data_IF_621239300719
#
_entry.id   IF_621239300719
#
_cell.length_a   1.000
_cell.length_b   1.000
_cell.length_c   1.000
_cell.angle_alpha   90.00
_cell.angle_beta   90.00
_cell.angle_gamma   90.00
#
_symmetry.space_group_name_H-M   'P 1'
#
loop_
_entity.id
_entity.type
_entity.pdbx_description
1 polymer ?
#
# COMPACT_ATOMS: atom_id res chain seq x y z
N UNK A 1 -52.43 53.50 -28.63
CA UNK A 1 -52.01 51.56 -28.50
C UNK A 1 -50.29 51.42 -28.41
N UNK A 2 -49.53 51.35 -27.53
CA UNK A 2 -48.23 51.00 -27.36
C UNK A 2 -48.53 49.81 -27.56
N UNK A 3 -47.86 48.87 -28.44
CA UNK A 3 -47.31 47.50 -28.61
C UNK A 3 -46.05 47.31 -28.11
N UNK A 4 -46.06 46.67 -26.70
CA UNK A 4 -44.35 45.72 -26.02
C UNK A 4 -44.26 44.54 -27.30
N UNK A 5 -43.03 44.54 -27.60
CA UNK A 5 -42.56 43.42 -27.74
C UNK A 5 -41.68 42.64 -27.26
N UNK A 6 -42.22 41.42 -26.55
CA UNK A 6 -41.54 40.38 -25.75
C UNK A 6 -40.38 39.95 -26.37
N UNK A 7 -39.65 40.11 -25.88
CA UNK A 7 -38.19 39.30 -26.60
C UNK A 7 -37.72 38.34 -25.69
N UNK A 8 -38.16 37.07 -26.20
CA UNK A 8 -37.51 36.06 -25.45
C UNK A 8 -36.43 35.52 -25.38
N UNK A 9 -35.55 36.13 -23.94
CA UNK A 9 -34.60 35.61 -23.87
C UNK A 9 -34.23 33.85 -24.04
N UNK A 10 -33.85 33.02 -25.02
CA UNK A 10 -33.55 31.98 -24.48
C UNK A 10 -31.98 31.70 -24.10
N UNK A 11 -32.28 30.91 -22.64
CA UNK A 11 -30.92 30.73 -21.74
C UNK A 11 -30.75 29.24 -22.25
N UNK A 12 -29.56 29.29 -22.90
CA UNK A 12 -29.14 27.81 -23.24
C UNK A 12 -28.70 27.31 -22.12
N UNK A 13 -29.02 26.17 -21.48
CA UNK A 13 -28.64 25.69 -20.56
C UNK A 13 -27.60 24.88 -21.48
N UNK A 14 -26.18 25.27 -20.83
CA UNK A 14 -25.14 24.30 -21.25
C UNK A 14 -25.04 22.93 -20.11
N UNK A 15 -25.74 21.78 -21.23
CA UNK A 15 -25.22 20.39 -19.59
C UNK A 15 -24.14 20.13 -20.42
N UNK A 16 -23.00 20.93 -18.88
CA UNK A 16 -21.90 20.31 -19.07
C UNK A 16 -22.37 18.68 -18.52
N UNK A 17 -22.26 17.56 -18.88
CA UNK A 17 -22.17 16.28 -18.73
C UNK A 17 -20.75 16.20 -17.85
N UNK A 18 -21.51 16.65 -16.14
CA UNK A 18 -20.39 16.17 -15.65
C UNK A 18 -20.21 14.35 -15.44
N UNK A 19 -19.49 13.80 -15.85
CA UNK A 19 -19.27 11.73 -16.15
C UNK A 19 -19.02 11.83 -14.41
N UNK A 20 -20.20 11.49 -13.59
CA UNK A 20 -19.77 11.03 -12.20
C UNK A 20 -18.97 9.94 -12.68
N UNK A 21 -18.02 9.84 -12.25
CA UNK A 21 -17.30 9.32 -12.17
C UNK A 21 -17.30 8.09 -10.77
N UNK A 22 -18.20 7.67 -10.79
CA UNK A 22 -18.46 6.00 -9.44
C UNK A 22 -17.04 6.04 -9.38
N UNK A 23 -16.73 6.12 -7.76
CA UNK A 23 -15.32 6.21 -7.92
C UNK A 23 -14.97 5.22 -7.98
N UNK A 24 -14.06 4.54 -8.79
CA UNK A 24 -13.74 3.24 -9.01
C UNK A 24 -13.21 2.51 -7.54
N UNK A 25 -13.93 1.09 -7.64
CA UNK A 25 -13.69 0.34 -6.19
C UNK A 25 -12.24 -0.47 -6.99
N UNK A 26 -10.97 -0.15 -5.60
CA UNK A 26 -9.71 -0.51 -5.90
C UNK A 26 -9.26 -1.64 -5.37
N UNK A 27 -10.81 -2.54 -5.01
CA UNK A 27 -10.44 -3.90 -4.83
C UNK A 27 -10.34 -4.71 -6.14
N UNK A 28 -10.92 -3.89 -7.74
CA UNK A 28 -10.68 -4.46 -8.84
C UNK A 28 -9.40 -4.20 -8.88
N UNK A 29 -8.90 -3.24 -8.92
CA UNK A 29 -7.21 -3.10 -9.07
C UNK A 29 -5.97 -4.20 -8.34
N UNK A 30 -6.59 -4.27 -7.01
CA UNK A 30 -5.78 -5.26 -6.46
C UNK A 30 -6.28 -6.86 -7.36
N UNK A 31 -7.13 -7.00 -7.55
CA UNK A 31 -7.74 -8.41 -8.48
C UNK A 31 -6.57 -8.34 -9.05
N UNK A 32 -6.52 -7.08 -10.26
CA UNK A 32 -5.69 -7.64 -11.76
C UNK A 32 -4.32 -7.34 -11.28
N UNK A 33 -3.77 -7.00 -10.31
CA UNK A 33 -2.50 -7.11 -9.73
C UNK A 33 -2.22 -8.62 -9.94
N UNK A 34 -3.35 -9.20 -9.06
CA UNK A 34 -2.85 -10.50 -8.47
C UNK A 34 -2.95 -11.69 -10.17
N UNK A 35 -4.13 -10.93 -11.31
CA UNK A 35 -3.99 -11.95 -12.08
C UNK A 35 -2.54 -11.70 -13.29
N UNK A 36 -2.28 -10.31 -12.89
CA UNK A 36 -0.50 -9.85 -13.48
C UNK A 36 0.34 -10.99 -12.86
N UNK A 37 0.18 -11.14 -11.72
CA UNK A 37 1.04 -11.66 -10.57
C UNK A 37 1.15 -13.10 -10.56
N UNK A 38 -0.03 -13.90 -11.29
CA UNK A 38 -0.29 -15.35 -11.81
C UNK A 38 0.48 -15.32 -13.03
N UNK A 39 0.28 -14.33 -13.99
CA UNK A 39 0.84 -14.12 -15.34
C UNK A 39 2.43 -14.21 -15.33
N UNK A 40 3.38 -13.65 -14.09
CA UNK A 40 4.26 -13.86 -14.03
C UNK A 40 4.75 -15.19 -13.18
N UNK A 41 4.12 -15.92 -12.58
CA UNK A 41 4.13 -17.34 -11.90
C UNK A 41 4.27 -18.35 -12.96
N UNK A 42 3.87 -17.84 -14.27
CA UNK A 42 2.78 -18.62 -15.34
C UNK A 42 4.28 -18.45 -16.51
N UNK A 43 5.60 -17.52 -16.34
CA UNK A 43 6.56 -17.40 -16.91
C UNK A 43 5.61 -16.56 -18.60
N UNK A 44 4.62 -16.35 -18.15
CA UNK A 44 3.60 -15.38 -19.21
C UNK A 44 4.20 -13.54 -18.76
N UNK A 45 5.27 -13.43 -19.14
CA UNK A 45 5.60 -12.05 -19.01
C UNK A 45 5.19 -11.05 -19.82
N UNK A 46 5.30 -10.87 -21.54
CA UNK A 46 4.36 -10.48 -22.40
C UNK A 46 3.23 -10.16 -22.08
N UNK A 47 2.05 -10.96 -21.14
CA UNK A 47 0.99 -11.13 -20.80
C UNK A 47 0.60 -10.28 -19.76
N UNK A 48 1.89 -9.96 -19.03
CA UNK A 48 1.22 -9.48 -17.56
C UNK A 48 2.04 -7.56 -17.61
N UNK A 49 3.05 -7.81 -18.72
CA UNK A 49 3.54 -6.67 -19.28
C UNK A 49 2.30 -5.70 -20.03
N UNK A 50 1.34 -6.35 -20.98
CA UNK A 50 0.30 -6.09 -21.84
C UNK A 50 -1.06 -5.77 -20.69
N UNK A 51 -1.19 -6.31 -19.54
CA UNK A 51 -2.31 -6.40 -18.42
C UNK A 51 -1.79 -5.59 -17.26
N UNK A 52 -0.21 -4.95 -16.87
CA UNK A 52 -0.21 -3.93 -16.56
C UNK A 52 -0.27 -2.40 -17.07
N UNK A 53 -0.09 -2.16 -18.21
CA UNK A 53 -0.33 -1.42 -18.91
C UNK A 53 -1.85 -1.02 -18.80
N UNK A 54 -2.65 -1.94 -19.36
CA UNK A 54 -4.39 -1.61 -19.65
C UNK A 54 -4.37 -1.31 -18.00
N UNK A 55 -4.22 -1.57 -17.29
CA UNK A 55 -4.68 -1.32 -15.33
C UNK A 55 -4.41 0.08 -15.42
N UNK A 56 -3.16 0.77 -15.53
CA UNK A 56 -2.44 1.41 -15.55
C UNK A 56 -3.23 3.08 -16.09
N UNK A 57 -3.67 2.40 -17.32
CA UNK A 57 -4.75 3.61 -17.99
C UNK A 57 -6.13 3.28 -18.07
N UNK A 58 -6.31 2.41 -16.93
CA UNK A 58 -7.98 2.50 -15.98
C UNK A 58 -8.04 3.43 -14.72
N UNK A 59 -6.88 3.49 -14.04
CA UNK A 59 -6.91 4.25 -12.47
C UNK A 59 -6.25 4.87 -12.57
N UNK A 60 -6.85 5.88 -11.75
CA UNK A 60 -6.17 7.38 -11.92
C UNK A 60 -5.14 7.25 -10.45
N UNK A 61 -5.29 6.72 -9.51
CA UNK A 61 -4.07 6.27 -8.98
C UNK A 61 -3.64 5.01 -8.70
N UNK A 62 -2.03 4.73 -8.99
CA UNK A 62 -1.52 3.63 -8.85
C UNK A 62 -0.49 3.37 -7.75
N UNK A 63 -0.17 2.51 -7.47
CA UNK A 63 0.58 1.94 -6.45
C UNK A 63 2.19 2.05 -6.62
N UNK A 64 3.02 2.57 -6.56
CA UNK A 64 4.29 2.73 -7.00
C UNK A 64 5.07 1.37 -6.64
N UNK A 65 5.10 0.58 -5.81
CA UNK A 65 5.12 -0.73 -5.85
C UNK A 65 4.75 -1.61 -6.85
N UNK A 66 3.49 -1.40 -7.51
CA UNK A 66 3.11 -2.60 -8.74
C UNK A 66 3.53 -1.77 -10.20
N UNK A 67 3.96 -0.53 -10.09
CA UNK A 67 4.50 -0.32 -11.22
C UNK A 67 6.12 -0.32 -11.57
N UNK A 68 6.67 -0.57 -10.12
CA UNK A 68 7.87 -1.04 -10.37
C UNK A 68 8.02 -2.35 -10.49
N UNK A 69 7.25 -3.37 -10.45
CA UNK A 69 6.99 -4.53 -10.82
C UNK A 69 6.69 -4.75 -12.05
N UNK A 70 5.99 -4.01 -12.98
CA UNK A 70 5.95 -4.05 -13.69
C UNK A 70 6.93 -3.23 -15.40
N UNK A 71 7.87 -2.29 -14.58
CA UNK A 71 9.10 -2.22 -15.10
C UNK A 71 10.28 -3.02 -14.54
N UNK A 72 10.39 -3.85 -13.97
CA UNK A 72 11.17 -5.00 -13.47
C UNK A 72 11.06 -6.28 -14.41
N UNK A 73 9.71 -5.98 -14.93
CA UNK A 73 9.21 -7.51 -15.64
C UNK A 73 9.48 -7.17 -17.16
N UNK A 74 9.67 -5.80 -17.80
CA UNK A 74 9.53 -5.08 -18.69
C UNK A 74 11.20 -5.21 -19.24
N UNK A 75 11.91 -4.71 -18.14
CA UNK A 75 13.28 -4.79 -18.49
C UNK A 75 13.81 -6.15 -18.50
N UNK A 76 13.38 -7.14 -17.62
CA UNK A 76 13.60 -8.92 -17.86
C UNK A 76 13.49 -9.44 -19.52
N UNK A 77 11.97 -8.96 -19.50
CA UNK A 77 11.30 -9.34 -21.00
C UNK A 77 11.63 -8.71 -22.01
N UNK A 78 12.34 -7.57 -22.08
CA UNK A 78 13.42 -6.86 -23.03
C UNK A 78 12.43 -5.99 -23.73
N UNK A 79 11.06 -5.99 -23.25
CA UNK A 79 10.49 -4.27 -23.65
C UNK A 79 10.60 -3.49 -22.91
N UNK A 80 11.73 -3.06 -23.44
CA UNK A 80 12.12 -1.35 -23.25
C UNK A 80 11.00 -0.19 -23.62
N UNK A 81 10.53 -0.62 -24.59
CA UNK A 81 9.29 0.15 -24.71
C UNK A 81 8.31 0.65 -23.42
N UNK A 82 7.54 -0.50 -23.14
CA UNK A 82 6.91 -0.15 -22.04
C UNK A 82 7.83 -0.48 -20.85
N UNK A 83 8.86 -0.64 -20.78
CA UNK A 83 9.82 -0.36 -19.73
C UNK A 83 10.21 0.88 -18.98
N UNK A 84 10.06 1.67 -20.02
CA UNK A 84 10.84 3.22 -19.99
C UNK A 84 9.28 3.64 -20.19
N UNK A 85 8.08 3.43 -20.47
CA UNK A 85 6.73 4.27 -19.95
C UNK A 85 6.11 3.98 -18.60
N UNK A 86 6.72 3.03 -18.34
CA UNK A 86 6.41 2.58 -16.44
C UNK A 86 7.50 2.96 -15.45
N UNK A 87 8.70 3.73 -15.96
CA UNK A 87 10.07 4.31 -15.71
C UNK A 87 8.67 5.80 -15.68
N UNK A 88 8.65 6.15 -16.55
CA UNK A 88 7.93 7.58 -16.68
C UNK A 88 6.79 7.44 -15.54
N UNK A 89 5.63 6.54 -15.42
CA UNK A 89 4.66 6.87 -14.50
C UNK A 89 4.96 6.26 -13.17
N UNK A 90 6.19 5.94 -13.36
CA UNK A 90 6.72 5.14 -11.77
C UNK A 90 7.42 6.97 -10.94
N UNK A 91 7.98 8.05 -12.04
CA UNK A 91 8.48 9.04 -11.62
C UNK A 91 7.28 10.18 -11.03
N UNK A 92 6.44 10.04 -11.94
CA UNK A 92 5.08 10.55 -11.85
C UNK A 92 3.98 10.26 -10.54
N UNK A 93 4.19 8.96 -10.02
CA UNK A 93 4.17 8.35 -8.59
C UNK A 93 4.81 8.53 -7.41
N UNK A 94 5.75 9.18 -7.79
CA UNK A 94 7.34 9.37 -6.23
C UNK A 94 8.15 8.79 -6.51
N UNK A 95 8.61 7.89 -7.54
CA UNK A 95 9.65 6.95 -7.80
C UNK A 95 11.12 8.14 -7.66
N UNK A 96 11.97 7.89 -6.62
CA UNK A 96 13.00 8.71 -6.47
C UNK A 96 14.16 8.82 -7.23
N UNK A 97 14.92 9.48 -7.78
CA UNK A 97 15.92 9.36 -8.74
C UNK A 97 17.03 8.11 -8.42
N UNK A 98 17.44 8.68 -6.99
CA UNK A 98 18.36 7.76 -6.89
C UNK A 98 17.93 6.52 -6.66
N UNK A 99 16.19 6.01 -6.24
CA UNK A 99 16.07 4.97 -5.96
C UNK A 99 16.12 4.20 -7.86
N UNK A 100 15.53 4.83 -8.55
CA UNK A 100 16.06 4.45 -9.72
C UNK A 100 17.51 4.13 -10.88
N UNK A 101 18.27 5.19 -10.37
CA UNK A 101 19.68 4.77 -10.33
C UNK A 101 20.66 3.78 -9.54
N UNK A 102 19.68 3.41 -8.20
CA UNK A 102 20.28 2.17 -7.34
C UNK A 102 19.54 0.93 -8.01
N UNK A 103 18.89 0.90 -8.37
CA UNK A 103 18.31 -0.43 -8.85
C UNK A 103 18.79 -0.84 -10.00
N UNK A 104 19.51 -2.27 -10.15
CA UNK A 104 20.60 -2.85 -11.18
C UNK A 104 19.91 -3.53 -12.31
N UNK A 105 18.50 -4.27 -11.91
CA UNK A 105 17.79 -4.70 -12.94
C UNK A 105 17.41 -3.60 -14.02
N UNK A 106 17.25 -2.29 -14.02
CA UNK A 106 17.08 -1.40 -14.79
C UNK A 106 18.41 -0.97 -15.92
N UNK A 107 19.30 -1.59 -15.94
CA UNK A 107 20.38 -1.29 -16.48
C UNK A 107 20.47 -1.38 -17.80
N UNK A 108 19.25 -2.39 -18.97
CA UNK A 108 19.11 -3.06 -20.20
C UNK A 108 18.23 -1.77 -20.84
N UNK A 109 17.55 -1.18 -19.68
CA UNK A 109 16.61 0.04 -19.68
C UNK A 109 17.32 1.72 -20.08
N UNK A 110 18.50 1.79 -19.11
CA UNK A 110 19.41 2.82 -19.53
C UNK A 110 20.51 2.62 -20.68
N UNK A 111 20.55 1.40 -20.84
CA UNK A 111 21.51 1.31 -22.61
C UNK A 111 20.88 2.16 -23.31
N UNK A 112 19.49 2.36 -23.82
CA UNK A 112 18.06 2.61 -24.46
C UNK A 112 18.89 4.22 -24.84
N UNK A 113 18.79 4.46 -26.22
CA UNK A 113 18.77 6.28 -26.30
C UNK A 113 18.00 7.10 -25.77
N UNK A 114 16.37 6.67 -25.75
CA UNK A 114 15.23 7.31 -25.17
C UNK A 114 15.41 7.29 -23.52
N UNK A 115 16.09 6.54 -22.97
CA UNK A 115 16.67 6.85 -20.97
C UNK A 115 16.90 8.31 -20.81
N UNK A 116 18.04 8.81 -21.49
CA UNK A 116 18.59 9.85 -21.66
C UNK A 116 17.83 11.19 -21.45
N UNK A 117 16.78 10.94 -22.51
CA UNK A 117 15.93 12.41 -22.76
C UNK A 117 14.62 12.17 -21.71
N UNK A 118 14.48 10.90 -20.99
CA UNK A 118 13.59 10.34 -19.87
C UNK A 118 13.78 11.42 -18.60
N UNK A 119 15.41 10.60 -18.79
CA UNK A 119 15.63 11.59 -17.35
C UNK A 119 16.14 12.86 -17.39
N UNK A 120 16.01 13.57 -18.44
CA UNK A 120 16.39 15.06 -18.86
C UNK A 120 14.98 15.99 -18.23
N UNK A 121 13.66 14.92 -18.03
CA UNK A 121 12.20 15.27 -17.78
C UNK A 121 12.40 14.70 -16.69
N UNK A 122 12.61 14.44 -16.12
CA UNK A 122 12.73 13.63 -14.56
C UNK A 122 12.34 15.40 -13.34
N UNK A 123 13.03 16.10 -13.07
CA UNK A 123 12.15 17.24 -12.10
C UNK A 123 10.74 17.34 -13.12
N UNK A 124 10.42 17.73 -14.35
CA UNK A 124 9.06 18.13 -14.63
C UNK A 124 7.94 16.89 -14.11
N UNK A 125 8.44 15.44 -14.68
CA UNK A 125 7.79 14.38 -14.49
C UNK A 125 6.97 14.42 -12.85
N UNK A 126 8.46 14.12 -11.75
CA UNK A 126 8.12 14.43 -10.39
C UNK A 126 7.88 15.44 -9.93
N UNK A 127 7.61 16.73 -10.26
CA UNK A 127 6.59 17.93 -10.45
C UNK A 127 4.92 17.30 -9.96
N UNK A 128 4.32 16.64 -11.00
CA UNK A 128 3.48 15.74 -11.32
C UNK A 128 2.93 14.92 -9.59
N UNK A 129 3.75 14.67 -9.25
CA UNK A 129 3.91 13.92 -7.90
C UNK A 129 4.11 14.85 -7.51
N UNK A 130 4.42 16.03 -6.74
CA UNK A 130 4.86 16.69 -5.98
C UNK A 130 3.11 17.66 -5.78
N UNK A 131 2.16 17.64 -6.76
CA UNK A 131 1.55 18.40 -6.67
C UNK A 131 0.01 18.04 -6.08
N UNK A 132 0.51 16.55 -6.01
CA UNK A 132 -0.70 15.67 -5.53
C UNK A 132 -0.65 15.23 -3.71
N UNK A 133 0.55 15.83 -3.32
CA UNK A 133 1.16 15.60 -1.78
C UNK A 133 0.30 16.61 -0.98
N UNK A 134 -0.59 15.99 -0.02
CA UNK A 134 -0.61 17.28 1.03
C UNK A 134 0.78 16.89 1.92
N UNK A 135 1.52 18.22 1.36
CA UNK A 135 2.13 18.41 2.55
C UNK A 135 2.06 18.64 4.17
N UNK A 136 1.45 19.39 4.14
CA UNK A 136 0.21 19.94 5.43
C UNK A 136 0.45 18.45 6.36
N UNK A 137 -0.27 17.38 5.80
CA UNK A 137 -0.59 16.52 6.28
C UNK A 137 0.28 15.54 6.63
N UNK A 138 1.00 15.44 5.57
CA UNK A 138 2.45 14.68 5.70
C UNK A 138 3.24 14.95 6.71
N UNK A 139 3.68 16.03 7.14
CA UNK A 139 4.16 16.71 8.19
C UNK A 139 3.86 16.34 9.37
N UNK A 140 2.76 16.53 9.32
CA UNK A 140 1.78 16.23 10.79
C UNK A 140 1.72 14.56 10.83
N UNK A 141 1.53 13.74 10.11
CA UNK A 141 1.67 12.10 10.30
C UNK A 141 3.08 12.12 10.64
N UNK A 142 3.89 12.62 10.09
CA UNK A 142 5.71 12.49 9.97
C UNK A 142 5.77 12.70 11.56
N UNK A 143 5.76 13.93 11.87
CA UNK A 143 5.70 14.23 13.67
C UNK A 143 4.62 13.25 14.45
N UNK A 144 3.62 12.84 14.41
CA UNK A 144 2.57 11.32 15.03
C UNK A 144 3.99 10.36 14.95
N UNK A 145 4.10 10.11 13.66
CA UNK A 145 5.36 8.49 13.52
C UNK A 145 6.56 8.89 14.29
N UNK A 146 7.16 9.77 14.56
CA UNK A 146 8.74 10.20 15.06
C UNK A 146 8.40 10.05 17.13
N UNK A 147 6.63 10.58 17.10
CA UNK A 147 6.73 10.80 18.84
C UNK A 147 6.38 8.91 19.21
N UNK A 148 5.58 8.09 18.06
CA UNK A 148 5.05 7.04 18.37
C UNK A 148 6.47 5.72 18.42
N UNK A 149 7.51 5.60 17.52
CA UNK A 149 8.77 5.99 17.27
C UNK A 149 9.01 5.75 18.84
N UNK A 150 9.94 6.99 19.23
CA UNK A 150 10.65 7.79 20.30
C UNK A 150 9.33 6.68 21.58
N UNK A 151 8.41 6.40 21.55
CA UNK A 151 7.90 5.24 22.37
C UNK A 151 7.91 3.83 22.61
N UNK A 152 7.67 3.52 21.54
CA UNK A 152 8.86 1.95 20.78
C UNK A 152 9.87 1.88 21.54
N UNK A 153 10.75 2.58 21.17
CA UNK A 153 12.51 2.76 21.42
C UNK A 153 12.06 2.65 23.22
N UNK A 154 11.89 3.46 23.79
CA UNK A 154 11.34 4.02 25.29
C UNK A 154 10.94 2.10 25.43
N UNK A 155 10.08 1.24 25.14
CA UNK A 155 9.95 -0.16 25.50
C UNK A 155 10.97 -0.96 25.30
N UNK A 156 11.56 -0.71 24.49
CA UNK A 156 12.88 -1.35 24.56
C UNK A 156 14.21 -1.30 25.15
N UNK A 157 14.11 -0.03 25.91
CA UNK A 157 15.75 0.48 26.56
C UNK A 157 14.81 -0.12 28.49
N UNK A 158 13.53 -1.33 27.73
CA UNK A 158 13.08 -1.47 29.60
C UNK A 158 13.58 -3.35 29.88
N UNK A 159 14.51 -3.36 31.16
CA UNK A 159 14.72 -4.98 30.96
C UNK A 159 13.65 -5.70 31.92
N UNK A 160 13.58 -6.58 31.41
CA UNK A 160 12.62 -7.68 32.12
C UNK A 160 11.25 -7.40 31.66
N UNK A 161 10.04 -8.29 31.15
CA UNK A 161 8.82 -9.03 30.41
C UNK A 161 7.95 -7.48 31.30
N UNK A 162 8.05 -8.05 32.48
CA UNK A 162 7.32 -6.94 33.74
C UNK A 162 7.20 -5.68 33.05
N UNK A 163 8.43 -5.17 33.21
CA UNK A 163 8.87 -3.86 33.37
C UNK A 163 8.65 -3.39 31.83
N UNK A 164 8.70 -4.11 30.85
CA UNK A 164 7.95 -3.56 29.54
C UNK A 164 6.49 -3.72 29.42
N UNK A 165 6.34 -4.76 29.93
CA UNK A 165 4.63 -3.98 29.89
C UNK A 165 3.72 -3.24 30.60
N UNK A 166 4.44 -2.91 31.66
CA UNK A 166 4.25 -1.67 32.95
C UNK A 166 4.45 -0.33 31.86
N UNK A 167 5.42 -0.78 31.36
CA UNK A 167 5.67 0.77 30.32
C UNK A 167 4.26 0.71 28.93
N UNK A 168 4.46 0.05 28.39
CA UNK A 168 3.44 -0.52 27.35
C UNK A 168 1.99 0.35 27.43
N UNK A 169 1.50 -0.14 28.88
CA UNK A 169 0.60 -0.14 29.59
C UNK A 169 0.11 1.37 30.05
N UNK A 170 0.83 1.78 31.05
CA UNK A 170 1.43 3.04 31.44
C UNK A 170 1.41 4.50 30.73
N UNK A 171 2.51 4.25 29.88
CA UNK A 171 3.49 5.10 29.30
C UNK A 171 2.80 5.26 27.80
N UNK A 172 2.79 3.82 26.96
CA UNK A 172 2.29 3.78 25.62
C UNK A 172 0.97 3.94 25.38
N UNK A 173 0.00 3.01 25.85
CA UNK A 173 -1.06 3.09 25.53
C UNK A 173 -2.06 4.66 25.70
N UNK A 174 -1.92 4.99 26.28
CA UNK A 174 -2.19 6.74 26.92
C UNK A 174 -1.71 7.67 25.62
N UNK A 175 -0.70 7.31 25.21
CA UNK A 175 -0.14 7.92 23.76
C UNK A 175 -0.26 7.65 22.51
N UNK A 176 -0.60 6.19 22.51
CA UNK A 176 -1.25 5.63 21.47
C UNK A 176 -2.68 6.04 21.17
N UNK A 177 -3.30 6.05 22.60
CA UNK A 177 -5.22 6.80 22.21
C UNK A 177 -5.06 7.65 21.43
N UNK A 178 -4.05 9.05 22.16
CA UNK A 178 -4.28 9.98 21.28
C UNK A 178 -3.68 10.14 20.01
N UNK A 179 -2.87 9.46 19.69
CA UNK A 179 -2.45 9.21 18.12
C UNK A 179 -3.31 8.75 17.00
N UNK A 180 -4.57 8.24 17.30
CA UNK A 180 -5.19 7.22 17.26
C UNK A 180 -6.61 8.02 16.61
N UNK A 181 -6.98 8.95 17.57
CA UNK A 181 -7.88 9.95 17.84
C UNK A 181 -7.50 11.55 16.68
N UNK A 182 -6.46 11.41 16.59
CA UNK A 182 -5.59 12.56 15.41
C UNK A 182 -5.79 12.10 14.16
N UNK A 183 -5.58 10.44 14.31
CA UNK A 183 -5.18 9.97 13.06
C UNK A 183 -6.65 9.47 12.32
N UNK A 184 -7.58 9.80 13.13
CA UNK A 184 -9.02 9.70 12.89
C UNK A 184 -9.91 10.77 12.54
N UNK A 185 -9.30 11.64 13.15
CA UNK A 185 -9.24 13.09 12.19
C UNK A 185 -8.77 13.14 10.92
N UNK A 186 -7.79 12.58 10.84
CA UNK A 186 -7.06 12.76 9.12
C UNK A 186 -7.73 11.71 8.15
N UNK A 187 -8.33 10.89 9.15
CA UNK A 187 -9.10 9.86 8.04
C UNK A 187 -10.27 10.69 7.34
N UNK A 188 -11.39 10.94 8.45
CA UNK A 188 -12.31 11.91 8.41
C UNK A 188 -12.40 12.94 7.15
N UNK A 189 -11.40 14.06 7.50
CA UNK A 189 -10.84 15.11 6.84
C UNK A 189 -10.72 15.04 5.61
N UNK A 190 -9.68 14.11 5.54
CA UNK A 190 -8.27 14.12 4.48
C UNK A 190 -8.46 12.18 3.30
N UNK A 191 -9.08 11.16 4.02
CA UNK A 191 -8.74 10.10 3.66
C UNK A 191 -7.76 9.61 4.61
N UNK A 192 -7.18 8.11 4.57
CA UNK A 192 -5.92 7.59 4.77
C UNK A 192 -4.95 8.14 4.58
N UNK A 193 -3.87 8.74 5.61
CA UNK A 193 -2.55 9.05 5.00
C UNK A 193 -1.14 8.33 4.51
N UNK A 194 -2.05 7.28 3.40
CA UNK A 194 -0.86 6.32 2.82
C UNK A 194 -0.36 6.92 1.78
N UNK A 195 0.13 6.17 0.61
CA UNK A 195 1.20 6.86 -0.54
C UNK A 195 0.35 7.83 -1.29
N UNK A 196 -1.59 7.42 -1.43
CA UNK A 196 -1.84 8.16 -2.22
C UNK A 196 -1.48 10.45 -1.93
N UNK A 197 -1.87 10.33 -0.63
CA UNK A 197 -2.11 12.12 0.04
C UNK A 197 -1.29 12.28 0.58
N UNK A 198 0.06 11.63 0.94
CA UNK A 198 1.24 11.81 1.68
C UNK A 198 2.24 11.22 1.06
N UNK A 199 2.52 10.76 0.28
CA UNK A 199 3.41 9.35 -0.13
C UNK A 199 4.05 8.64 0.34
N UNK A 200 3.72 8.12 1.45
CA UNK A 200 4.43 7.09 2.45
C UNK A 200 3.32 6.88 2.57
N UNK A 201 4.09 5.16 2.64
CA UNK A 201 2.82 3.96 3.00
C UNK A 201 3.32 3.10 4.25
N UNK A 202 4.18 4.15 5.23
CA UNK A 202 4.20 3.35 6.38
C UNK A 202 3.99 4.25 7.73
N UNK A 203 4.12 5.06 7.74
CA UNK A 203 4.23 5.79 8.96
C UNK A 203 2.43 5.82 9.41
N UNK A 204 1.47 5.65 9.06
CA UNK A 204 0.22 5.85 8.99
C UNK A 204 0.31 3.84 9.45
N UNK A 205 0.45 2.94 9.20
CA UNK A 205 0.20 1.94 9.48
C UNK A 205 1.15 0.83 10.28
N UNK A 206 2.32 2.05 10.68
CA UNK A 206 2.98 1.50 12.15
C UNK A 206 2.68 2.06 12.83
N UNK A 207 1.92 3.32 13.30
CA UNK A 207 1.25 3.81 14.29
C UNK A 207 0.56 2.92 14.97
N UNK A 208 -0.72 2.43 13.55
CA UNK A 208 -1.74 1.78 13.85
C UNK A 208 -1.59 0.32 14.76
N UNK A 209 -0.32 -0.58 13.71
CA UNK A 209 0.43 -1.90 14.31
C UNK A 209 1.05 -1.64 15.61
N UNK A 210 1.67 -0.77 16.38
CA UNK A 210 2.14 -0.04 17.62
C UNK A 210 1.41 -0.44 18.44
N UNK A 211 0.13 0.28 18.56
CA UNK A 211 -1.37 0.93 19.09
C UNK A 211 -1.77 -1.21 19.08
N UNK A 212 -1.98 -2.13 17.88
CA UNK A 212 -1.90 -3.27 18.22
C UNK A 212 -1.61 -4.23 18.97
N UNK A 213 -0.17 -3.76 19.08
CA UNK A 213 0.59 -4.37 19.66
C UNK A 213 1.03 -4.25 21.24
N UNK A 214 0.44 -3.50 21.89
CA UNK A 214 0.87 -2.68 23.32
C UNK A 214 0.88 -3.88 24.24
N UNK A 215 -0.18 -4.80 24.54
CA UNK A 215 -0.25 -6.47 25.20
C UNK A 215 -1.40 -6.30 25.01
N UNK A 216 -1.64 -8.33 24.91
CA UNK A 216 -2.96 -8.78 24.78
C UNK A 216 -3.93 -8.36 25.82
N UNK A 217 -3.59 -7.89 27.53
CA UNK A 217 -4.21 -7.49 28.62
C UNK A 217 -5.13 -6.24 28.02
N UNK A 218 -4.31 -5.07 27.16
CA UNK A 218 -4.80 -3.80 26.90
C UNK A 218 -5.61 -4.34 25.27
N UNK A 219 -5.54 -4.85 24.67
CA UNK A 219 -5.81 -5.45 23.03
C UNK A 219 -7.17 -5.90 23.40
N UNK A 220 -7.30 -6.91 24.41
CA UNK A 220 -8.75 -7.40 24.40
C UNK A 220 -9.48 -6.73 24.97
N UNK A 221 -9.21 -5.16 25.45
CA UNK A 221 -9.87 -4.28 25.58
C UNK A 221 -10.42 -3.01 24.62
N UNK A 222 -9.73 -2.95 24.25
CA UNK A 222 -9.55 -2.03 22.94
C UNK A 222 -10.65 -1.87 22.05
N UNK A 223 -11.03 -0.87 22.15
CA UNK A 223 -12.43 -0.93 21.41
C UNK A 223 -12.02 0.79 20.10
N UNK A 224 -11.14 1.15 19.95
CA UNK A 224 -10.27 2.44 19.31
C UNK A 224 -10.24 1.55 17.95
N UNK A 225 -9.62 0.36 18.32
CA UNK A 225 -8.76 0.24 16.77
C UNK A 225 -10.16 -0.45 16.35
N UNK A 226 -11.23 -1.18 17.05
CA UNK A 226 -12.63 -1.55 16.16
C UNK A 226 -13.51 -0.52 15.99
N UNK A 227 -13.32 0.06 16.14
CA UNK A 227 -14.06 1.48 15.27
C UNK A 227 -13.54 2.02 14.61
N UNK A 228 -12.43 1.67 13.86
CA UNK A 228 -11.19 2.43 13.06
C UNK A 228 -11.44 1.54 11.92
N UNK A 229 -11.50 -0.04 12.11
CA UNK A 229 -11.52 -0.86 11.29
C UNK A 229 -11.93 -0.62 10.26
N UNK A 230 -13.45 -0.33 10.50
CA UNK A 230 -14.55 -0.06 8.94
C UNK A 230 -13.86 1.30 7.79
N UNK A 231 -13.22 1.90 8.73
CA UNK A 231 -12.94 3.24 8.03
C UNK A 231 -11.65 2.79 7.33
N UNK A 232 -10.79 2.30 8.02
CA UNK A 232 -9.46 1.69 6.90
C UNK A 232 -9.95 0.89 5.87
N UNK A 233 -11.08 -0.77 6.29
CA UNK A 233 -11.52 -1.29 5.27
C UNK A 233 -12.46 -0.25 3.58
N UNK A 234 -12.91 1.04 4.53
CA UNK A 234 -13.37 2.10 3.25
C UNK A 234 -12.21 2.16 2.14
N UNK A 235 -11.48 3.01 3.28
CA UNK A 235 -10.07 3.53 2.72
C UNK A 235 -9.21 2.88 1.81
N UNK A 236 -9.19 1.19 2.09
CA UNK A 236 -8.84 -0.02 0.50
C UNK A 236 -9.53 0.24 -0.60
N UNK A 237 -10.99 -0.08 0.14
CA UNK A 237 -12.16 0.41 -1.33
C UNK A 237 -11.81 1.45 -2.26
N UNK A 238 -11.29 2.75 -1.30
CA UNK A 238 -11.04 3.63 -2.25
C UNK A 238 -9.42 3.70 -2.85
N UNK A 239 -8.64 2.98 -2.73
CA UNK A 239 -7.06 3.22 -2.94
C UNK A 239 -6.49 4.10 -1.96
N UNK A 240 -6.75 4.10 -0.72
CA UNK A 240 -5.94 5.12 -0.08
C UNK A 240 -4.62 4.87 0.72
N UNK A 241 -5.32 2.77 1.17
CA UNK A 241 -4.24 2.28 2.14
C UNK A 241 -4.18 1.10 0.95
N UNK A 242 -3.24 0.73 0.85
CA UNK A 242 -2.80 -0.93 0.50
C UNK A 242 -3.10 -2.12 1.35
N UNK A 243 -4.03 -3.31 0.56
CA UNK A 243 -3.90 -4.54 1.24
C UNK A 243 -2.56 -5.13 2.07
N UNK A 244 -1.43 -4.66 1.81
CA UNK A 244 -0.34 -5.32 2.42
C UNK A 244 -0.16 -4.07 3.73
N UNK A 245 -0.51 -3.18 3.70
CA UNK A 245 -0.51 -2.17 5.07
C UNK A 245 -1.76 -2.61 5.92
N UNK A 246 -2.87 -2.94 5.42
CA UNK A 246 -4.19 -3.28 6.23
C UNK A 246 -3.72 -4.76 7.09
N UNK A 247 -3.40 -5.69 6.07
CA UNK A 247 -2.62 -7.13 6.44
C UNK A 247 -1.83 -6.44 7.58
N UNK A 248 -0.57 -5.86 7.62
CA UNK A 248 0.07 -5.88 8.88
C UNK A 248 -0.46 -4.93 9.75
N UNK A 249 -1.06 -4.28 10.30
CA UNK A 249 -2.21 -3.81 10.93
C UNK A 249 -2.98 -4.91 11.76
N UNK A 250 -3.25 -5.62 11.07
CA UNK A 250 -4.44 -6.59 11.65
C UNK A 250 -3.42 -8.06 12.09
N UNK A 251 -2.23 -8.10 11.47
CA UNK A 251 -1.83 -8.92 11.72
C UNK A 251 -1.19 -8.65 13.35
N UNK A 252 -0.14 -8.15 13.01
CA UNK A 252 0.08 -7.20 14.86
C UNK A 252 -0.99 -7.42 15.87
N UNK A 253 -2.38 -7.07 15.69
CA UNK A 253 -3.64 -7.01 16.51
C UNK A 253 -3.99 -8.52 16.67
N UNK A 254 -3.90 -9.47 15.96
CA UNK A 254 -4.26 -10.96 15.72
C UNK A 254 -3.11 -11.50 16.65
N UNK A 255 -1.85 -11.28 16.31
CA UNK A 255 -0.76 -12.12 17.19
C UNK A 255 -0.44 -11.30 18.30
N UNK A 256 -0.93 -10.06 18.77
CA UNK A 256 -0.79 -9.50 19.91
C UNK A 256 -2.15 -10.07 20.84
N UNK A 257 -2.84 -10.45 20.45
CA UNK A 257 -4.00 -11.45 21.04
C UNK A 257 -3.52 -12.59 21.52
N UNK A 258 -2.99 -13.29 20.69
CA UNK A 258 -2.78 -14.89 20.45
C UNK A 258 -1.89 -15.14 20.58
N UNK A 259 -0.54 -14.07 21.51
CA UNK A 259 0.49 -14.36 21.97
C UNK A 259 1.67 -15.25 20.56
N UNK A 260 1.15 -14.22 19.49
CA UNK A 260 1.87 -14.78 18.32
C UNK A 260 1.65 -16.46 17.63
N UNK A 261 0.57 -17.23 18.37
CA UNK A 261 0.12 -18.88 18.31
C UNK A 261 -0.90 -18.53 16.89
N UNK A 262 -0.79 -17.65 16.64
CA UNK A 262 -2.18 -17.09 15.40
C UNK A 262 -1.78 -15.80 14.43
N UNK A 263 -2.24 -15.62 13.42
CA UNK A 263 -1.82 -14.96 12.11
C UNK A 263 -3.06 -14.82 11.37
N UNK A 264 -4.06 -13.38 10.69
CA UNK A 264 -5.03 -12.91 9.80
C UNK A 264 -4.09 -13.26 8.65
N UNK A 265 -3.45 -12.98 7.86
CA UNK A 265 -2.65 -12.48 6.68
C UNK A 265 -1.45 -13.56 6.40
N UNK A 266 -0.64 -13.70 7.23
CA UNK A 266 0.21 -14.73 7.89
C UNK A 266 1.76 -13.69 7.39
N UNK A 267 1.65 -12.52 7.33
CA UNK A 267 2.94 -12.11 7.57
C UNK A 267 3.42 -11.66 8.90
N UNK A 268 2.38 -11.73 10.33
CA UNK A 268 3.46 -11.83 11.14
C UNK A 268 1.98 -12.59 12.14
N UNK A 269 3.16 -14.02 13.02
CA UNK A 269 2.40 -14.70 13.94
C UNK A 269 2.66 -16.38 12.91
N UNK A 270 2.03 -17.32 13.74
CA UNK A 270 2.20 -18.76 12.86
C UNK A 270 0.99 -19.21 12.33
N UNK A 271 1.05 -19.98 11.03
CA UNK A 271 -0.25 -20.89 10.20
C UNK A 271 0.21 -22.38 10.92
N UNK A 272 -0.71 -22.92 12.12
CA UNK A 272 -0.35 -23.95 12.53
C UNK A 272 -0.72 -25.17 11.44
N UNK A 273 -1.68 -24.95 11.06
CA UNK A 273 -2.21 -26.07 10.06
C UNK A 273 -2.82 -25.85 8.53
N UNK A 274 -3.58 -26.76 8.25
CA UNK A 274 -4.28 -26.29 6.41
C UNK A 274 -5.33 -25.39 7.00
N UNK A 275 -6.31 -25.79 8.16
CA UNK A 275 -7.47 -24.85 8.42
C UNK A 275 -7.27 -23.20 8.54
N UNK A 276 -5.97 -23.10 9.07
CA UNK A 276 -5.37 -21.93 9.29
C UNK A 276 -5.44 -21.09 8.14
N UNK A 277 -4.68 -21.60 7.41
CA UNK A 277 -4.17 -21.54 5.94
C UNK A 277 -5.26 -21.00 4.88
N UNK A 278 -6.15 -22.09 5.32
CA UNK A 278 -7.53 -21.36 4.58
C UNK A 278 -8.18 -20.28 5.11
N UNK A 279 -8.48 -20.42 5.99
CA UNK A 279 -8.91 -18.92 6.53
C UNK A 279 -7.84 -17.78 6.69
N UNK A 280 -7.01 -18.03 6.51
CA UNK A 280 -5.77 -16.79 6.00
C UNK A 280 -5.77 -16.75 4.61
N UNK A 281 -5.80 -17.22 3.82
CA UNK A 281 -5.99 -17.22 2.06
C UNK A 281 -7.18 -16.65 2.26
N UNK A 282 -8.63 -16.85 2.47
CA UNK A 282 -10.10 -16.38 2.49
C UNK A 282 -9.65 -15.20 3.29
N UNK A 283 -9.09 -14.71 3.82
CA UNK A 283 -8.73 -13.28 4.73
C UNK A 283 -7.90 -12.37 3.48
N UNK A 284 -7.20 -12.57 3.07
CA UNK A 284 -6.27 -12.27 2.03
C UNK A 284 -7.17 -11.97 0.96
N UNK A 285 -7.62 -12.92 0.17
CA UNK A 285 -8.82 -12.57 -1.04
C UNK A 285 -9.87 -11.62 -1.06
N UNK A 286 -10.40 -11.23 0.19
CA UNK A 286 -11.23 -10.37 0.96
C UNK A 286 -10.96 -9.27 0.74
N UNK A 287 -9.83 -8.80 1.30
CA UNK A 287 -8.79 -7.61 0.83
C UNK A 287 -8.21 -7.21 -0.36
N UNK A 288 -8.38 -8.11 -0.91
CA UNK A 288 -7.19 -8.28 -2.67
C UNK A 288 -6.01 -8.42 -2.27
N UNK A 289 -5.69 -9.43 -1.63
CA UNK A 289 -4.35 -9.81 -1.46
C UNK A 289 -4.15 -10.86 -2.03
N UNK A 290 -2.71 -11.28 -2.78
CA UNK A 290 -2.63 -12.96 -2.98
C UNK A 290 -2.97 -13.68 -2.43
N UNK A 291 -2.51 -15.06 -2.47
CA UNK A 291 -2.91 -16.15 -1.75
C UNK A 291 -1.45 -15.98 -1.28
N UNK A 292 -1.06 -17.46 -0.12
CA UNK A 292 0.16 -17.40 0.37
C UNK A 292 1.15 -18.21 -0.61
N UNK A 293 0.22 -19.62 -1.67
CA UNK A 293 0.87 -20.44 -2.30
C UNK A 293 1.32 -19.17 -3.42
N UNK A 294 0.94 -18.34 -3.83
CA UNK A 294 1.34 -17.29 -5.22
C UNK A 294 2.23 -16.68 -4.51
N UNK A 295 2.14 -16.10 -3.34
CA UNK A 295 3.35 -15.06 -2.55
C UNK A 295 4.67 -16.09 -2.71
N UNK A 296 4.43 -17.26 -2.87
CA UNK A 296 5.69 -17.89 -2.39
C UNK A 296 6.51 -18.77 -3.81
N UNK A 297 5.28 -18.89 -4.79
CA UNK A 297 6.08 -18.83 -6.40
C UNK A 297 6.78 -17.37 -6.89
N UNK A 298 6.08 -16.51 -6.28
CA UNK A 298 6.40 -14.84 -6.60
C UNK A 298 8.41 -15.13 -6.43
N UNK A 299 8.17 -15.30 -4.84
CA UNK A 299 9.50 -15.74 -4.43
C UNK A 299 10.81 -16.67 -5.31
N UNK A 300 9.99 -17.74 -5.73
CA UNK A 300 10.93 -18.30 -6.33
C UNK A 300 11.18 -17.56 -8.08
N UNK A 301 10.16 -17.02 -8.24
CA UNK A 301 10.60 -16.19 -9.01
C UNK A 301 11.92 -15.31 -8.84
N UNK A 302 11.54 -14.38 -8.21
CA UNK A 302 12.43 -12.95 -7.91
C UNK A 302 13.75 -13.91 -7.62
N UNK A 303 14.30 -15.62 -6.74
CA UNK A 303 15.34 -16.03 -7.05
C UNK A 303 16.08 -16.84 -8.40
N UNK A 304 14.94 -17.10 -9.31
CA UNK A 304 15.30 -17.44 -10.45
C UNK A 304 15.67 -16.69 -11.58
N UNK A 305 15.08 -15.62 -11.52
CA UNK A 305 15.10 -14.46 -12.17
C UNK A 305 16.20 -13.31 -12.06
N UNK A 306 16.29 -12.99 -10.28
CA UNK A 306 16.82 -12.02 -10.26
C UNK A 306 16.06 -10.70 -10.18
N UNK A 307 14.59 -10.94 -10.95
CA UNK A 307 13.31 -9.48 -10.68
C UNK A 307 13.61 -8.94 -8.69
N UNK A 308 13.41 -8.09 -8.47
CA UNK A 308 12.94 -7.10 -7.77
C UNK A 308 11.26 -7.41 -7.91
N UNK A 309 10.38 -8.01 -7.27
CA UNK A 309 9.27 -8.14 -7.66
C UNK A 309 8.26 -7.15 -6.21
N UNK A 310 9.39 -6.29 -5.83
CA UNK A 310 9.20 -5.70 -4.76
C UNK A 310 8.03 -6.35 -3.40
N UNK A 311 8.21 -7.63 -3.25
CA UNK A 311 7.18 -8.28 -2.13
C UNK A 311 7.49 -8.02 -0.84
N UNK A 312 6.60 -7.86 0.32
CA UNK A 312 7.13 -7.41 1.14
C UNK A 312 8.02 -8.10 2.15
N UNK A 313 9.01 -7.95 2.10
CA UNK A 313 10.33 -8.28 2.93
C UNK A 313 10.45 -8.04 4.15
N UNK A 314 10.17 -6.76 4.74
CA UNK A 314 10.79 -6.31 6.54
C UNK A 314 10.15 -6.99 7.43
N UNK A 315 8.95 -8.02 6.92
CA UNK A 315 8.39 -8.66 8.07
C UNK A 315 8.62 -10.51 8.12
N UNK A 316 8.98 -10.69 6.85
CA UNK A 316 8.72 -12.18 6.39
C UNK A 316 9.75 -12.33 5.21
N UNK A 317 11.28 -12.45 5.40
CA UNK A 317 12.09 -12.52 4.41
C UNK A 317 11.49 -13.84 3.75
N UNK A 318 11.55 -13.94 2.57
CA UNK A 318 11.07 -15.52 1.72
C UNK A 318 10.03 -15.88 1.96
N UNK A 319 9.75 -17.29 1.69
CA UNK A 319 8.52 -17.89 2.03
C UNK A 319 7.76 -18.12 3.44
N UNK A 320 6.09 -17.90 3.42
CA UNK A 320 5.50 -17.97 4.05
C UNK A 320 5.40 -19.75 4.48
N UNK A 321 5.74 -19.92 5.42
CA UNK A 321 6.06 -21.97 6.23
C UNK A 321 4.50 -22.12 6.81
N UNK A 322 3.27 -23.01 6.36
CA UNK A 322 2.65 -23.50 7.64
C UNK A 322 3.42 -24.76 8.50
N UNK A 323 3.30 -25.02 9.63
CA UNK A 323 3.68 -25.44 10.62
C UNK A 323 3.91 -27.29 10.39
N UNK A 324 2.89 -27.52 9.65
CA UNK A 324 2.64 -29.22 9.23
C UNK A 324 3.10 -29.29 7.69
N UNK A 325 3.23 -28.87 6.99
CA UNK A 325 3.95 -29.02 5.35
C UNK A 325 5.60 -28.85 5.41
N UNK A 326 5.47 -29.94 4.95
CA UNK A 326 7.11 -30.37 4.58
C UNK A 326 7.73 -28.88 3.82
#
# INVERSE_FOLDING_TARGET
MKKFSLTLVLIGHFLVSTKSNAQENYMNYHSKVIECEELIVEGKYTSAINKFDSLFNQFNFLFLRDIKVATELSAYDNDYKSGLNFVRLGIKAGWSLESINKNKNLQSLREQPEWAKLMSAYDSLHKTYLSKINFQVKEQVHEMFKKDQKKAFGALLRIGQKAKRRYSQKKFAPHSEQQLEKLEQILNEYGYPGERLIGNNLWGSVILSHHNSISVKYNSKDTIYAQLKPKLLNALKQGEISPYELAQIEDWRIAGLHDHELTSYGFLGAIPDDTVLETVNKNRANIGLRSIDLRNELIDVENETGMDLHLPKGWRNGKITVANRP
#
